data_IF_737728684103
#
_entry.id   IF_737728684103
#
_cell.length_a   1.000
_cell.length_b   1.000
_cell.length_c   1.000
_cell.angle_alpha   90.00
_cell.angle_beta   90.00
_cell.angle_gamma   90.00
#
_symmetry.space_group_name_H-M   'P 1'
#
loop_
_entity.id
_entity.type
_entity.pdbx_description
1 polymer ?
#
# COMPACT_ATOMS: atom_id res chain seq x y z
N UNK A 1 2.47 11.35 16.25
CA UNK A 1 2.17 11.51 15.07
C UNK A 1 3.08 10.19 14.56
N UNK A 2 2.29 9.64 12.95
CA UNK A 2 2.83 8.14 12.57
C UNK A 2 3.17 9.02 11.05
N UNK A 3 4.30 8.95 10.73
CA UNK A 3 5.08 9.12 9.50
C UNK A 3 5.28 7.91 8.72
N UNK A 4 5.08 7.89 7.47
CA UNK A 4 4.74 6.68 6.63
C UNK A 4 6.04 7.27 5.32
N UNK A 5 6.29 6.10 5.14
CA UNK A 5 7.33 6.67 4.06
C UNK A 5 7.32 5.21 2.64
N UNK A 6 7.45 4.96 1.46
CA UNK A 6 7.12 3.91 0.47
C UNK A 6 7.73 3.84 0.00
N UNK A 7 8.95 3.16 -0.68
CA UNK A 7 9.72 2.56 -1.73
C UNK A 7 9.09 1.36 -2.51
N UNK A 8 9.43 1.59 -3.62
CA UNK A 8 9.17 0.72 -4.86
C UNK A 8 10.14 0.72 -5.68
N UNK A 9 11.10 -0.73 -6.00
CA UNK A 9 11.99 -0.65 -6.62
C UNK A 9 11.43 -2.03 -7.46
N UNK A 10 11.98 -1.64 -8.60
CA UNK A 10 12.02 -2.81 -10.00
C UNK A 10 13.58 -3.41 -9.44
N UNK A 11 13.39 -4.72 -9.10
CA UNK A 11 13.83 -6.27 -9.16
C UNK A 11 13.90 -7.03 -10.13
N UNK A 12 14.62 -8.08 -10.32
CA UNK A 12 14.99 -9.15 -10.89
C UNK A 12 13.48 -10.32 -10.81
N UNK A 13 13.11 -10.42 -9.55
CA UNK A 13 12.01 -10.80 -9.56
C UNK A 13 10.31 -9.80 -9.11
N UNK A 14 10.56 -8.85 -9.96
CA UNK A 14 9.12 -8.03 -10.08
C UNK A 14 9.82 -6.85 -9.14
N UNK A 15 8.52 -6.20 -8.79
CA UNK A 15 8.94 -4.97 -8.09
C UNK A 15 8.49 -5.37 -6.22
N UNK A 16 9.91 -4.61 -5.54
CA UNK A 16 10.06 -4.79 -4.52
C UNK A 16 9.51 -3.66 -3.67
N UNK A 17 8.79 -3.59 -2.97
CA UNK A 17 7.88 -3.22 -2.44
C UNK A 17 8.09 -2.62 -0.50
N UNK A 18 8.20 -1.28 0.24
CA UNK A 18 8.91 -1.16 1.41
C UNK A 18 8.02 -0.18 2.32
N UNK A 19 7.14 -0.02 3.35
CA UNK A 19 6.09 0.89 3.86
C UNK A 19 6.88 0.70 5.05
N UNK A 20 7.90 1.91 4.90
CA UNK A 20 8.33 2.27 6.42
C UNK A 20 6.99 2.91 7.50
N UNK A 21 6.95 2.64 8.93
CA UNK A 21 6.09 3.12 9.40
C UNK A 21 6.75 3.49 10.75
N UNK A 22 7.09 5.16 11.02
CA UNK A 22 7.60 5.72 11.68
C UNK A 22 6.52 6.79 12.72
N UNK A 23 7.23 6.33 14.63
CA UNK A 23 6.37 7.08 15.27
C UNK A 23 7.40 8.50 15.77
N UNK A 24 7.32 9.13 15.01
CA UNK A 24 8.01 11.25 15.02
C UNK A 24 7.42 11.50 16.44
N UNK A 25 6.30 10.37 16.91
CA UNK A 25 5.81 11.47 18.35
C UNK A 25 6.56 11.56 19.57
N UNK A 26 6.29 12.03 20.61
CA UNK A 26 7.25 11.93 21.66
C UNK A 26 6.34 10.56 22.58
N UNK A 27 5.29 10.02 22.05
CA UNK A 27 4.56 8.82 23.01
C UNK A 27 4.39 8.17 22.18
N UNK A 28 4.07 6.81 23.25
CA UNK A 28 4.23 5.54 22.28
C UNK A 28 3.06 5.53 21.45
N UNK A 29 2.93 4.76 20.15
CA UNK A 29 1.67 4.13 19.65
C UNK A 29 1.12 3.47 19.48
N UNK A 30 -0.07 2.48 19.71
CA UNK A 30 -0.32 1.40 19.61
C UNK A 30 -1.17 0.91 18.05
N UNK A 31 -0.75 0.30 16.77
CA UNK A 31 -1.12 0.21 16.26
C UNK A 31 -2.00 -1.50 16.47
N UNK A 32 -3.06 -1.78 16.12
CA UNK A 32 -4.38 -2.99 16.00
C UNK A 32 -4.77 -3.36 15.14
N UNK A 33 -4.87 -4.46 14.66
CA UNK A 33 -5.13 -5.15 13.61
C UNK A 33 -6.19 -6.44 13.73
N UNK A 34 -7.11 -6.40 12.65
CA UNK A 34 -7.96 -8.07 12.73
C UNK A 34 -7.53 -8.84 12.39
N UNK A 35 -6.44 -9.24 11.59
CA UNK A 35 -5.77 -9.84 11.06
C UNK A 35 -4.95 -10.49 11.19
N UNK A 36 -3.71 -11.57 10.84
CA UNK A 36 -2.79 -11.52 10.35
C UNK A 36 -2.17 -9.94 9.25
N UNK A 37 -2.65 -9.89 8.48
CA UNK A 37 -1.95 -8.55 7.43
C UNK A 37 -1.96 -7.35 8.30
N UNK A 38 -1.09 -6.84 7.93
CA UNK A 38 -0.24 -5.79 8.71
C UNK A 38 -0.01 -4.48 7.83
N UNK A 39 0.05 -4.27 6.72
CA UNK A 39 -0.12 -3.96 5.34
C UNK A 39 -0.97 -4.60 4.27
N UNK A 40 -1.28 -3.64 3.62
CA UNK A 40 -1.70 -3.26 1.94
C UNK A 40 -1.25 -2.73 1.29
N UNK A 41 -0.68 -3.19 0.01
CA UNK A 41 -0.29 -2.89 -0.96
C UNK A 41 -1.10 -2.68 -2.24
N UNK A 42 -1.63 -1.55 -2.94
CA UNK A 42 -1.99 -1.30 -4.19
C UNK A 42 -1.75 -1.24 -5.68
N UNK A 43 -1.48 -1.47 -6.29
CA UNK A 43 -0.98 -0.86 -7.77
C UNK A 43 -2.07 -0.32 -8.37
N UNK A 44 -1.99 1.19 -9.20
CA UNK A 44 -2.60 1.33 -10.08
C UNK A 44 -1.92 2.35 -11.23
N UNK A 45 -2.44 2.15 -12.16
CA UNK A 45 -1.87 2.85 -13.81
C UNK A 45 -1.40 4.33 -13.22
N UNK A 46 0.00 4.63 -14.07
CA UNK A 46 -0.10 6.05 -13.22
C UNK A 46 -0.28 6.86 -14.30
N UNK A 47 -0.10 6.63 -15.43
CA UNK A 47 -1.48 7.11 -16.60
C UNK A 47 -2.77 6.69 -16.53
N UNK A 48 -3.74 7.60 -16.25
CA UNK A 48 -5.31 7.30 -16.11
C UNK A 48 -5.53 6.73 -17.30
N UNK A 49 -6.41 5.86 -17.12
CA UNK A 49 -6.71 4.93 -17.99
C UNK A 49 -7.47 5.74 -19.21
N UNK A 50 -6.66 6.07 -20.80
CA UNK A 50 -7.51 6.57 -21.84
C UNK A 50 -7.92 5.80 -22.44
N UNK A 51 -9.02 4.97 -21.79
CA UNK A 51 -9.62 3.73 -22.48
C UNK A 51 -10.85 3.52 -22.27
N UNK A 52 -11.74 4.37 -21.37
CA UNK A 52 -13.11 4.95 -20.79
C UNK A 52 -14.22 4.63 -22.00
N UNK A 53 -14.22 3.45 -23.03
CA UNK A 53 -15.34 3.27 -23.78
C UNK A 53 -16.72 3.54 -22.82
N UNK A 54 -17.46 4.59 -22.51
CA UNK A 54 -18.26 5.55 -21.87
C UNK A 54 -19.54 4.69 -21.29
N UNK A 55 -19.54 4.75 -19.65
CA UNK A 55 -20.70 4.29 -19.55
C UNK A 55 -21.08 4.90 -18.10
N UNK A 56 -22.11 6.10 -18.25
CA UNK A 56 -22.77 7.09 -17.72
C UNK A 56 -23.34 6.28 -16.76
N UNK A 57 -23.08 6.16 -15.13
CA UNK A 57 -23.66 5.81 -14.06
C UNK A 57 -23.48 6.80 -13.14
N UNK A 58 -23.61 8.14 -12.97
CA UNK A 58 -24.35 8.33 -11.52
C UNK A 58 -23.03 8.30 -10.46
N UNK A 59 -22.18 9.01 -10.51
CA UNK A 59 -21.26 10.19 -9.34
C UNK A 59 -20.96 9.31 -8.73
N UNK A 60 -19.71 9.13 -8.15
CA UNK A 60 -18.52 9.22 -6.63
C UNK A 60 -17.94 10.59 -7.03
N UNK A 61 -17.90 11.43 -6.17
CA UNK A 61 -17.15 12.70 -6.15
C UNK A 61 -16.02 12.69 -4.99
N UNK A 62 -15.00 11.63 -5.33
CA UNK A 62 -13.44 11.84 -4.30
C UNK A 62 -12.67 10.90 -5.54
N UNK A 63 -12.06 11.76 -6.14
CA UNK A 63 -10.72 11.40 -7.27
C UNK A 63 -9.81 10.56 -7.20
N UNK A 64 -9.19 10.21 -8.50
CA UNK A 64 -8.39 9.23 -8.90
C UNK A 64 -8.59 7.95 -8.73
N UNK A 65 -9.15 7.11 -8.96
CA UNK A 65 -9.83 5.77 -8.91
C UNK A 65 -9.44 5.12 -10.70
N UNK A 66 -8.14 5.20 -11.50
CA UNK A 66 -7.97 3.62 -11.83
C UNK A 66 -8.30 2.76 -11.27
N UNK A 67 -9.07 1.57 -12.01
CA UNK A 67 -9.23 0.27 -11.38
C UNK A 67 -7.48 -0.14 -11.23
N UNK A 68 -7.97 -1.13 -9.86
CA UNK A 68 -6.32 -1.01 -9.10
C UNK A 68 -5.92 -2.29 -10.15
N UNK A 69 -4.32 -2.61 -10.56
CA UNK A 69 -3.82 -3.69 -11.35
C UNK A 69 -3.65 -4.75 -10.45
N UNK A 70 -3.02 -4.83 -9.33
CA UNK A 70 -2.75 -5.41 -8.53
C UNK A 70 -3.40 -4.85 -6.98
N UNK A 71 -3.30 -6.39 -6.11
CA UNK A 71 -3.42 -5.82 -4.99
C UNK A 71 -2.56 -6.44 -3.48
N UNK A 72 -1.80 -6.53 -2.60
CA UNK A 72 -1.07 -7.77 -1.63
C UNK A 72 -2.02 -8.45 -1.25
N UNK A 73 -3.34 -8.00 -0.41
CA UNK A 73 -3.90 -8.80 -0.39
C UNK A 73 -5.05 -9.89 -1.30
N UNK A 74 -4.77 -9.11 -1.84
CA UNK A 74 -6.05 -10.41 -2.91
C UNK A 74 -5.36 -12.09 -3.24
N UNK A 75 -6.17 -12.86 -2.82
CA UNK A 75 -5.49 -14.14 -2.67
C UNK A 75 -4.64 -14.62 -2.06
N UNK A 76 -4.37 -14.01 -0.91
CA UNK A 76 -3.76 -14.13 0.01
C UNK A 76 -4.71 -14.64 1.43
N UNK A 77 -4.30 -15.70 2.33
CA UNK A 77 -5.00 -15.73 3.26
C UNK A 77 -4.15 -15.52 4.28
N UNK A 78 -4.56 -14.92 5.58
CA UNK A 78 -4.25 -14.14 6.44
C UNK A 78 -5.18 -15.08 7.75
N UNK A 79 -4.08 -15.36 8.71
CA UNK A 79 -4.90 -15.56 10.21
C UNK A 79 -6.10 -14.40 10.47
N UNK A 80 -6.97 -15.36 11.36
CA UNK A 80 -7.99 -14.59 11.46
C UNK A 80 -8.06 -13.85 13.23
N UNK A 81 -6.67 -13.81 13.16
CA UNK A 81 -6.29 -13.43 14.60
C UNK A 81 -6.08 -11.82 15.59
N UNK A 82 -6.65 -11.43 16.06
CA UNK A 82 -6.23 -10.09 16.40
C UNK A 82 -4.71 -10.01 16.29
N UNK A 83 -3.99 -8.66 16.22
CA UNK A 83 -2.94 -8.81 16.69
C UNK A 83 -2.59 -7.10 16.95
N UNK A 84 -1.92 -6.76 17.50
CA UNK A 84 -1.15 -5.12 18.13
C UNK A 84 0.22 -5.14 17.95
N UNK A 85 0.86 -4.15 17.56
CA UNK A 85 2.57 -3.86 17.68
C UNK A 85 2.60 -2.16 18.06
N UNK A 86 3.12 -2.02 18.72
CA UNK A 86 3.77 -0.81 19.86
C UNK A 86 4.90 -0.02 19.15
N UNK A 87 4.76 1.27 18.64
CA UNK A 87 5.83 1.78 18.43
C UNK A 87 6.27 3.17 19.51
N UNK A 88 7.62 2.69 20.11
CA UNK A 88 7.78 3.85 21.21
C UNK A 88 8.41 4.83 20.57
N UNK A 89 8.37 6.44 20.75
CA UNK A 89 9.06 7.25 20.12
C UNK A 89 10.25 7.21 19.81
N UNK A 90 10.41 7.82 18.08
CA UNK A 90 11.17 7.70 17.58
C UNK A 90 11.41 5.91 16.80
N UNK A 91 10.87 4.81 17.32
CA UNK A 91 11.12 3.88 16.28
C UNK A 91 10.12 3.68 15.31
N UNK A 92 10.45 2.92 14.13
CA UNK A 92 9.91 2.31 13.10
C UNK A 92 9.82 0.94 13.06
N UNK A 93 8.79 0.91 12.04
CA UNK A 93 8.68 -0.49 11.62
C UNK A 93 8.29 -0.74 10.00
N UNK A 94 9.07 -1.78 9.35
CA UNK A 94 9.08 -1.56 7.92
C UNK A 94 8.27 -3.20 7.54
N UNK A 95 7.36 -2.40 6.27
CA UNK A 95 6.71 -4.08 5.92
C UNK A 95 7.11 -4.04 4.56
N UNK A 96 7.19 -5.32 4.03
CA UNK A 96 7.87 -5.75 2.68
C UNK A 96 7.30 -6.81 2.20
N UNK A 97 6.92 -6.13 0.79
CA UNK A 97 5.98 -7.13 -0.37
C UNK A 97 6.64 -7.03 -1.46
N UNK A 98 6.47 -8.15 -2.30
CA UNK A 98 6.87 -8.47 -3.81
C UNK A 98 5.29 -8.46 -4.33
N UNK A 99 5.59 -7.50 -5.64
CA UNK A 99 4.72 -7.64 -6.85
C UNK A 99 5.13 -8.54 -7.53
N UNK A 100 5.20 -9.81 -8.03
CA UNK A 100 5.72 -10.35 -8.87
C UNK A 100 5.63 -10.41 -10.56
N UNK A 101 6.00 -10.84 -11.20
CA UNK A 101 5.89 -10.44 -12.57
C UNK A 101 4.95 -9.14 -13.27
N UNK A 102 5.33 -7.94 -12.58
CA UNK A 102 4.33 -7.07 -13.40
C UNK A 102 4.17 -6.79 -14.75
N UNK A 103 3.24 -6.13 -15.78
CA UNK A 103 3.28 -5.71 -16.76
C UNK A 103 4.14 -4.28 -16.99
N UNK A 104 5.08 -4.36 -18.14
CA UNK A 104 5.85 -3.17 -18.30
C UNK A 104 5.13 -2.27 -18.06
N UNK A 105 5.33 -0.84 -17.60
CA UNK A 105 4.75 0.09 -17.34
C UNK A 105 4.94 0.86 -16.30
N UNK A 106 4.36 2.37 -15.96
CA UNK A 106 4.40 2.74 -14.91
C UNK A 106 3.02 3.04 -13.90
N UNK A 107 3.34 3.01 -12.68
CA UNK A 107 2.15 2.73 -12.11
C UNK A 107 2.64 3.34 -10.26
N UNK A 108 1.34 3.99 -9.53
CA UNK A 108 1.05 4.39 -8.47
C UNK A 108 1.11 3.23 -7.79
N UNK A 109 2.45 2.78 -6.76
CA UNK A 109 1.88 1.92 -5.63
C UNK A 109 1.33 3.05 -4.69
N UNK A 110 0.18 2.52 -3.93
CA UNK A 110 0.07 2.97 -2.32
C UNK A 110 0.44 1.75 -1.21
N UNK A 111 1.00 1.84 -0.26
CA UNK A 111 1.03 1.05 0.89
C UNK A 111 0.25 1.87 2.06
N UNK A 112 -0.89 1.01 2.82
CA UNK A 112 -1.23 1.47 4.03
C UNK A 112 -0.88 0.37 5.15
N UNK A 113 -1.10 0.67 6.17
CA UNK A 113 -1.34 -0.34 7.55
C UNK A 113 -2.68 -0.46 7.63
N UNK A 114 -2.81 -2.08 7.49
CA UNK A 114 -3.86 -3.10 7.51
C UNK A 114 -4.57 -2.33 9.44
N UNK A 115 -4.16 -1.42 9.92
CA UNK A 115 -4.67 -0.84 11.00
C UNK A 115 -5.92 -0.63 11.15
N UNK A 116 -6.83 -0.64 12.50
CA UNK A 116 -8.55 -0.53 12.21
C UNK A 116 -7.94 0.90 12.98
N UNK A 117 -7.34 1.39 14.05
CA UNK A 117 -7.08 3.30 14.60
C UNK A 117 -6.65 3.66 14.07
N UNK A 118 -5.83 3.42 13.17
CA UNK A 118 -4.98 4.54 12.51
C UNK A 118 -4.60 4.41 10.62
N UNK A 119 -4.40 5.14 10.21
CA UNK A 119 -4.00 4.76 8.98
C UNK A 119 -3.01 5.02 8.10
N UNK A 120 -1.90 5.07 8.70
CA UNK A 120 -0.63 5.31 8.01
C UNK A 120 -0.20 5.11 6.83
N UNK A 121 -0.14 5.76 5.24
CA UNK A 121 -0.12 5.13 4.26
C UNK A 121 0.90 6.72 3.67
N UNK A 122 1.49 5.64 2.58
CA UNK A 122 2.79 6.45 1.80
C UNK A 122 1.91 5.82 0.16
N UNK A 123 2.61 6.74 -0.30
CA UNK A 123 2.52 6.40 -2.21
C UNK A 123 4.08 6.63 -2.88
N UNK A 124 4.18 6.00 -3.79
CA UNK A 124 5.33 5.75 -4.62
C UNK A 124 4.83 5.00 -6.03
N UNK A 125 6.00 6.00 -7.15
CA UNK A 125 5.83 5.64 -8.14
C UNK A 125 6.80 4.75 -8.45
N UNK A 126 6.76 3.78 -9.53
CA UNK A 126 7.68 2.67 -9.89
C UNK A 126 7.56 2.49 -11.45
N UNK A 127 8.55 2.59 -12.19
CA UNK A 127 8.08 1.75 -13.75
C UNK A 127 9.34 0.81 -13.95
N UNK A 128 8.31 -0.14 -14.27
CA UNK A 128 8.44 -1.08 -14.58
C UNK A 128 8.89 -1.45 -16.40
N UNK A 129 9.96 -1.93 -16.49
CA UNK A 129 11.16 -2.39 -17.42
C UNK A 129 10.71 -3.41 -18.13
N UNK A 130 10.01 -4.02 -19.40
CA UNK A 130 10.09 -5.45 -20.13
C UNK A 130 10.66 -5.90 -20.33
#
# INVERSE_FOLDING_TARGET
MLDAALEATETDDGVTLALRIENGGSEPVTLRFRTGQRVEFTAYPADGGADADGSDDGGRPDGDADDPVWRYGAGRMFTQALGSETLAPAESVTHEATWRSPPAGTYRIVGEAAATDRDPRADAVVTVEG
#
